data_IF_810477135766
#
_entry.id   IF_810477135766
#
_cell.length_a   1.000
_cell.length_b   1.000
_cell.length_c   1.000
_cell.angle_alpha   90.00
_cell.angle_beta   90.00
_cell.angle_gamma   90.00
#
_symmetry.space_group_name_H-M   'P 1'
#
loop_
_entity.id
_entity.type
_entity.pdbx_description
1 polymer ?
#
# COMPACT_ATOMS: atom_id res chain seq x y z
N UNK A 1 -4.15 -5.89 -70.23
CA UNK A 1 -5.51 -5.78 -70.39
C UNK A 1 -6.50 -5.26 -68.93
N UNK A 2 -7.27 -4.36 -68.74
CA UNK A 2 -8.05 -3.12 -69.20
C UNK A 2 -8.39 -2.71 -67.91
N UNK A 3 -8.06 -1.51 -68.25
CA UNK A 3 -8.51 -0.09 -68.41
C UNK A 3 -10.18 -0.19 -67.80
N UNK A 4 -11.07 0.44 -67.15
CA UNK A 4 -10.96 2.02 -66.91
C UNK A 4 -12.39 2.46 -66.32
N UNK A 5 -13.26 3.41 -65.71
CA UNK A 5 -13.07 4.92 -65.74
C UNK A 5 -14.34 5.14 -64.71
N UNK A 6 -13.43 6.43 -64.27
CA UNK A 6 -14.10 7.34 -64.47
C UNK A 6 -15.59 7.62 -64.23
N UNK A 7 -15.87 8.65 -62.67
CA UNK A 7 -17.38 9.54 -63.32
C UNK A 7 -17.18 10.89 -62.06
N UNK A 8 -17.57 11.69 -62.95
CA UNK A 8 -17.40 12.94 -61.81
C UNK A 8 -18.31 13.69 -61.61
N UNK A 9 -18.68 14.74 -60.19
CA UNK A 9 -18.79 16.18 -60.25
C UNK A 9 -20.29 16.68 -59.37
N UNK A 10 -20.26 17.49 -59.29
CA UNK A 10 -22.01 17.85 -58.48
C UNK A 10 -21.18 18.64 -57.13
N UNK A 11 -21.19 20.40 -57.49
CA UNK A 11 -21.27 21.47 -56.65
C UNK A 11 -22.39 21.50 -55.78
N UNK A 12 -21.83 22.49 -54.97
CA UNK A 12 -23.44 23.22 -54.62
C UNK A 12 -22.64 24.12 -53.21
N UNK A 13 -22.32 25.35 -53.54
CA UNK A 13 -22.34 26.15 -52.53
C UNK A 13 -22.94 26.54 -51.68
N UNK A 14 -22.99 27.13 -50.32
CA UNK A 14 -23.65 28.39 -49.75
C UNK A 14 -24.06 28.45 -47.71
N UNK A 15 -23.32 29.58 -47.68
CA UNK A 15 -23.32 30.40 -46.53
C UNK A 15 -23.38 29.50 -44.95
N UNK A 16 -22.25 31.00 -44.43
CA UNK A 16 -21.42 31.01 -43.18
C UNK A 16 -22.93 32.12 -42.61
N UNK A 17 -22.46 33.09 -41.55
CA UNK A 17 -21.93 32.46 -40.00
C UNK A 17 -22.73 33.10 -39.39
N UNK A 18 -23.14 32.54 -38.16
CA UNK A 18 -23.35 33.25 -36.75
C UNK A 18 -22.37 32.75 -35.28
N UNK A 19 -22.03 33.70 -34.77
CA UNK A 19 -21.00 33.15 -34.06
C UNK A 19 -21.70 33.67 -32.45
N UNK A 20 -21.55 32.40 -31.54
CA UNK A 20 -22.12 32.09 -30.59
C UNK A 20 -20.87 31.77 -29.88
N UNK A 21 -20.65 32.95 -28.63
CA UNK A 21 -19.44 32.71 -27.55
C UNK A 21 -19.98 31.38 -26.74
N UNK A 22 -18.82 30.15 -26.69
CA UNK A 22 -19.02 29.23 -26.05
C UNK A 22 -18.29 29.66 -24.70
N UNK A 23 -18.65 29.81 -23.56
CA UNK A 23 -18.48 29.96 -22.16
C UNK A 23 -17.72 28.85 -21.71
N UNK A 24 -16.39 29.15 -21.03
CA UNK A 24 -15.76 27.69 -20.36
C UNK A 24 -16.58 27.26 -19.36
N UNK A 25 -16.64 26.08 -19.25
CA UNK A 25 -17.39 25.44 -18.16
C UNK A 25 -15.91 25.57 -16.49
N UNK A 26 -16.70 26.30 -15.96
CA UNK A 26 -16.44 26.17 -14.58
C UNK A 26 -15.95 24.67 -13.82
N UNK A 27 -15.03 24.65 -13.54
CA UNK A 27 -14.17 23.17 -13.03
C UNK A 27 -15.18 22.79 -11.73
N UNK A 28 -16.55 22.26 -11.77
CA UNK A 28 -16.78 21.45 -10.47
C UNK A 28 -15.81 20.33 -10.28
N UNK A 29 -15.40 20.58 -8.91
CA UNK A 29 -15.14 19.52 -8.52
C UNK A 29 -15.77 18.07 -8.09
N UNK A 30 -15.60 17.29 -9.17
CA UNK A 30 -16.53 16.23 -9.23
C UNK A 30 -15.73 15.48 -8.29
N UNK A 31 -17.07 14.79 -7.52
CA UNK A 31 -16.88 13.66 -6.15
C UNK A 31 -16.55 12.64 -7.13
N UNK A 32 -15.02 12.30 -6.36
CA UNK A 32 -14.82 10.95 -6.47
C UNK A 32 -16.27 9.63 -6.40
N UNK A 33 -16.03 8.58 -7.56
CA UNK A 33 -17.05 7.58 -7.37
C UNK A 33 -16.97 7.20 -6.21
N UNK A 34 -18.47 6.32 -5.80
CA UNK A 34 -18.90 5.74 -4.77
C UNK A 34 -17.64 4.38 -4.98
N UNK A 35 -17.29 4.17 -3.52
CA UNK A 35 -16.67 2.74 -2.79
C UNK A 35 -17.13 1.51 -3.87
N UNK A 36 -16.25 0.66 -4.06
CA UNK A 36 -16.64 -0.78 -5.01
C UNK A 36 -16.15 -1.35 -4.65
N UNK A 37 -16.45 -3.00 -4.06
CA UNK A 37 -15.64 -4.17 -4.08
C UNK A 37 -14.96 -4.07 -2.63
N UNK A 38 -13.64 -4.70 -2.26
CA UNK A 38 -13.09 -4.58 -0.67
C UNK A 38 -12.70 -2.80 0.18
N UNK A 39 -12.90 -1.82 -1.11
CA UNK A 39 -13.01 -0.57 -0.41
C UNK A 39 -14.09 0.10 0.77
N UNK A 40 -15.17 -0.60 0.39
CA UNK A 40 -16.44 -0.40 1.24
C UNK A 40 -16.46 -1.18 2.33
N UNK A 41 -15.65 -2.02 2.81
CA UNK A 41 -15.75 -2.55 4.24
C UNK A 41 -15.26 -1.39 4.85
N UNK A 42 -15.61 -1.86 6.33
CA UNK A 42 -15.55 -0.72 7.54
C UNK A 42 -13.85 -0.95 8.30
N UNK A 43 -13.03 -2.13 7.47
CA UNK A 43 -11.50 -2.15 7.42
C UNK A 43 -11.02 -0.63 6.36
N UNK A 44 -11.47 -1.32 5.33
CA UNK A 44 -10.96 0.17 4.48
C UNK A 44 -11.32 1.69 4.62
N UNK A 45 -12.32 1.98 5.55
CA UNK A 45 -13.05 3.18 5.71
C UNK A 45 -11.55 3.13 6.91
N UNK A 46 -11.58 2.46 8.09
CA UNK A 46 -9.92 2.97 9.11
C UNK A 46 -8.93 3.29 8.13
N UNK A 47 -8.83 2.53 7.58
CA UNK A 47 -7.36 2.88 6.38
C UNK A 47 -7.77 4.37 6.39
N UNK A 48 -8.58 4.41 5.48
CA UNK A 48 -8.94 5.67 5.28
C UNK A 48 -9.10 6.92 5.68
N UNK A 49 -9.67 6.38 6.66
CA UNK A 49 -9.59 7.69 7.63
C UNK A 49 -8.32 8.22 8.50
N UNK A 50 -7.29 6.87 8.43
CA UNK A 50 -5.96 7.81 8.80
C UNK A 50 -5.05 8.24 7.53
N UNK A 51 -5.53 8.08 6.96
CA UNK A 51 -5.15 8.81 5.24
C UNK A 51 -5.64 10.46 5.46
N UNK A 52 -6.51 10.07 5.57
CA UNK A 52 -7.57 11.54 5.65
C UNK A 52 -6.82 12.37 6.56
N UNK A 53 -6.57 12.04 7.84
CA UNK A 53 -6.61 12.40 8.92
C UNK A 53 -4.98 13.11 8.38
N UNK A 54 -3.90 12.46 8.23
CA UNK A 54 -2.93 12.63 7.46
C UNK A 54 -2.24 13.87 6.51
N UNK A 55 -3.69 13.81 5.61
CA UNK A 55 -4.16 15.41 4.91
C UNK A 55 -4.29 16.11 5.10
N UNK A 56 -5.54 15.94 6.67
CA UNK A 56 -5.89 17.73 6.91
C UNK A 56 -4.84 18.23 7.96
N UNK A 57 -3.77 17.16 8.29
CA UNK A 57 -2.88 17.71 8.79
C UNK A 57 -1.79 18.09 8.11
N UNK A 58 -1.90 18.49 6.19
CA UNK A 58 -0.57 19.00 5.41
C UNK A 58 0.21 18.03 5.59
N UNK A 59 -0.03 16.42 5.08
CA UNK A 59 0.94 15.64 5.35
C UNK A 59 0.57 14.34 4.74
N UNK A 60 1.82 13.50 4.19
CA UNK A 60 1.30 12.20 4.08
C UNK A 60 1.37 11.42 5.19
N UNK A 61 0.73 9.92 5.10
CA UNK A 61 0.76 8.82 6.21
C UNK A 61 1.80 8.42 5.88
N UNK A 62 2.57 8.26 7.20
CA UNK A 62 3.18 7.32 7.50
C UNK A 62 3.18 6.06 8.14
N UNK A 63 3.22 4.85 7.56
CA UNK A 63 3.50 3.30 7.19
C UNK A 63 4.69 2.97 7.61
N UNK A 64 5.05 2.20 8.86
CA UNK A 64 6.26 1.19 9.28
C UNK A 64 5.52 0.00 9.04
N UNK A 65 6.52 -0.72 8.35
CA UNK A 65 6.30 -2.18 8.16
C UNK A 65 6.99 -2.77 9.48
N UNK A 66 6.77 -3.89 9.85
CA UNK A 66 7.66 -4.63 11.10
C UNK A 66 7.14 -5.83 10.80
N UNK A 67 8.18 -6.81 11.00
CA UNK A 67 8.23 -8.15 11.16
C UNK A 67 7.30 -8.87 12.10
N UNK A 68 6.42 -9.54 12.36
CA UNK A 68 6.14 -10.33 13.20
C UNK A 68 6.99 -11.49 14.03
N UNK A 69 6.83 -10.99 15.20
CA UNK A 69 8.04 -12.39 16.03
C UNK A 69 9.20 -12.11 15.87
N UNK A 70 9.99 -10.33 15.01
CA UNK A 70 11.09 -10.42 15.17
C UNK A 70 11.73 -9.10 16.21
N UNK A 71 12.72 -9.46 16.82
CA UNK A 71 13.35 -10.83 16.81
C UNK A 71 12.87 -12.06 18.01
N UNK A 72 12.23 -11.52 18.76
CA UNK A 72 10.79 -12.51 19.57
C UNK A 72 9.51 -11.76 20.10
N UNK A 73 8.40 -12.69 20.46
CA UNK A 73 7.55 -11.87 20.32
C UNK A 73 7.42 -10.90 20.85
N UNK A 74 8.27 -10.82 22.46
CA UNK A 74 8.19 -9.65 23.52
C UNK A 74 8.36 -8.43 22.93
N UNK A 75 9.50 -8.69 22.15
CA UNK A 75 10.33 -7.51 21.45
C UNK A 75 10.11 -7.01 19.97
N UNK A 76 8.73 -7.87 19.38
CA UNK A 76 8.00 -7.50 18.24
C UNK A 76 6.96 -6.63 18.87
N UNK A 77 5.92 -6.90 19.76
CA UNK A 77 5.56 -6.22 20.58
C UNK A 77 5.67 -5.00 20.79
N UNK A 78 6.77 -4.81 21.36
CA UNK A 78 7.44 -3.70 21.86
C UNK A 78 7.92 -2.42 20.86
N UNK A 79 8.25 -2.95 19.92
CA UNK A 79 8.48 -2.65 18.33
C UNK A 79 7.54 -2.10 17.73
N UNK A 80 6.36 -2.67 17.85
CA UNK A 80 4.66 -1.99 17.38
C UNK A 80 4.58 -1.06 18.13
N UNK A 81 4.25 -1.03 18.90
CA UNK A 81 3.68 -0.15 19.99
C UNK A 81 4.85 1.59 20.33
N UNK A 82 6.30 0.94 19.76
CA UNK A 82 6.85 2.31 19.99
C UNK A 82 6.88 2.86 18.39
N UNK A 83 6.73 2.51 17.74
CA UNK A 83 6.53 2.92 16.20
C UNK A 83 5.42 3.82 15.99
N UNK A 84 3.80 3.10 17.01
CA UNK A 84 2.46 3.95 17.08
C UNK A 84 2.65 5.07 17.85
N UNK A 85 3.14 4.93 19.11
CA UNK A 85 3.59 6.34 19.73
C UNK A 85 4.52 7.32 19.25
N UNK A 86 5.38 6.75 18.46
CA UNK A 86 6.00 7.54 17.67
C UNK A 86 5.62 8.39 15.89
N UNK A 87 4.32 8.27 16.22
CA UNK A 87 3.64 8.89 14.81
C UNK A 87 3.87 7.82 13.97
N UNK A 88 3.12 6.51 14.03
CA UNK A 88 2.61 6.20 12.52
C UNK A 88 0.95 6.04 12.43
N UNK A 89 1.09 6.54 11.19
CA UNK A 89 -1.00 6.54 10.73
C UNK A 89 -1.39 4.98 10.91
N UNK A 90 -0.82 4.23 10.18
CA UNK A 90 -1.05 2.57 10.04
C UNK A 90 -0.01 1.74 10.65
N UNK A 91 0.24 0.15 10.63
CA UNK A 91 1.06 -0.30 11.08
C UNK A 91 0.67 -1.25 9.95
N UNK A 92 1.70 -1.86 9.09
CA UNK A 92 2.38 -3.01 8.29
C UNK A 92 2.99 -4.25 8.81
N UNK A 93 2.54 -4.93 9.00
CA UNK A 93 2.66 -6.27 10.37
C UNK A 93 2.78 -7.53 8.98
N UNK A 94 4.12 -7.69 8.70
CA UNK A 94 4.74 -8.93 7.83
C UNK A 94 5.06 -10.21 9.19
N UNK A 95 3.88 -11.33 7.98
CA UNK A 95 4.19 -12.59 8.77
C UNK A 95 5.13 -13.12 8.33
N UNK A 96 5.93 -13.60 9.54
CA UNK A 96 6.86 -14.83 8.66
C UNK A 96 6.90 -15.18 7.80
N UNK A 97 7.29 -15.69 6.70
CA UNK A 97 7.04 -17.21 5.90
C UNK A 97 8.73 -17.30 5.68
N UNK A 98 8.93 -18.70 4.87
CA UNK A 98 10.52 -19.43 4.71
C UNK A 98 11.04 -19.00 3.59
N UNK A 99 9.84 -18.78 2.59
CA UNK A 99 10.49 -18.65 1.18
C UNK A 99 10.08 -17.00 0.51
N UNK A 100 10.61 -15.90 1.24
CA UNK A 100 9.69 -14.86 1.30
C UNK A 100 9.92 -13.91 -0.26
N UNK A 101 9.35 -14.11 -1.34
CA UNK A 101 10.35 -13.86 -2.21
C UNK A 101 10.31 -12.29 -3.06
N UNK A 102 9.52 -11.58 -2.43
CA UNK A 102 9.03 -10.05 -2.62
C UNK A 102 9.85 -9.42 -1.44
N UNK A 103 10.32 -9.70 -0.45
CA UNK A 103 11.37 -9.54 0.54
C UNK A 103 12.70 -9.22 0.12
N UNK A 104 13.09 -8.11 0.45
CA UNK A 104 14.30 -8.26 0.57
C UNK A 104 15.56 -8.67 1.44
N UNK A 105 16.91 -8.78 1.25
CA UNK A 105 17.54 -9.36 2.04
C UNK A 105 17.38 -9.10 3.49
N UNK A 106 17.24 -8.16 4.09
CA UNK A 106 17.31 -7.28 5.58
C UNK A 106 15.94 -8.05 6.08
N UNK A 107 14.63 -8.18 5.17
CA UNK A 107 13.34 -8.25 5.80
C UNK A 107 13.76 -10.10 5.67
N UNK A 108 13.99 -10.79 4.14
CA UNK A 108 14.63 -11.98 4.34
C UNK A 108 14.98 -12.87 6.02
N UNK A 109 16.12 -11.74 6.12
CA UNK A 109 16.91 -11.86 7.54
C UNK A 109 16.20 -11.88 8.78
N UNK A 110 15.56 -10.74 8.91
CA UNK A 110 14.18 -10.68 9.83
C UNK A 110 13.36 -11.86 10.14
N UNK A 111 12.82 -12.36 9.12
CA UNK A 111 11.71 -13.48 8.86
C UNK A 111 12.36 -14.51 9.13
N UNK A 112 13.09 -14.98 8.88
CA UNK A 112 14.21 -16.17 9.10
C UNK A 112 14.80 -16.68 10.55
N UNK A 113 14.99 -15.05 11.65
CA UNK A 113 15.09 -15.11 12.37
C UNK A 113 13.80 -15.22 13.82
N UNK A 114 12.72 -14.19 12.97
CA UNK A 114 11.54 -14.58 13.80
C UNK A 114 10.76 -16.22 13.89
N UNK A 115 10.84 -16.93 12.68
CA UNK A 115 10.67 -18.30 12.36
C UNK A 115 11.19 -19.03 13.48
N UNK A 116 12.67 -18.76 13.30
CA UNK A 116 13.62 -19.48 14.55
C UNK A 116 13.36 -19.24 15.70
N UNK A 117 12.83 -18.09 15.88
CA UNK A 117 12.85 -17.84 17.64
C UNK A 117 11.03 -18.61 18.01
N UNK A 118 10.61 -19.19 16.97
CA UNK A 118 9.20 -19.78 17.14
C UNK A 118 8.21 -19.01 16.52
N UNK A 119 8.32 -17.96 15.55
CA UNK A 119 7.22 -17.35 14.93
C UNK A 119 6.31 -18.07 14.61
N UNK A 120 4.88 -18.58 14.16
CA UNK A 120 3.90 -19.23 13.23
C UNK A 120 2.75 -18.36 13.26
N UNK A 121 1.89 -18.35 12.12
CA UNK A 121 0.91 -17.48 12.07
C UNK A 121 0.36 -17.72 13.29
N UNK A 122 0.02 -18.40 13.92
CA UNK A 122 -0.63 -18.37 15.21
C UNK A 122 -0.76 -17.06 15.83
N UNK A 123 0.77 -16.94 16.38
CA UNK A 123 1.56 -15.99 17.15
C UNK A 123 1.08 -14.82 16.83
N UNK A 124 1.84 -14.70 14.93
CA UNK A 124 1.53 -13.65 14.42
C UNK A 124 0.11 -12.93 14.57
N UNK A 125 -0.98 -13.79 14.48
CA UNK A 125 -2.62 -12.98 14.91
C UNK A 125 -2.47 -12.34 16.02
N UNK A 126 -1.80 -13.48 17.14
CA UNK A 126 -1.53 -13.28 18.89
C UNK A 126 -1.06 -11.65 18.68
N UNK A 127 -0.20 -11.56 18.26
CA UNK A 127 0.83 -10.42 17.85
C UNK A 127 -0.35 -8.87 17.62
N UNK A 128 -0.92 -9.32 16.43
CA UNK A 128 -1.96 -8.14 15.41
C UNK A 128 -2.82 -8.08 16.95
N UNK A 129 -3.71 -8.56 17.83
CA UNK A 129 -4.67 -8.76 18.53
C UNK A 129 -4.02 -7.89 19.41
N UNK A 130 -2.83 -8.44 20.12
CA UNK A 130 -1.91 -7.72 20.90
C UNK A 130 -1.83 -6.36 20.89
N UNK A 131 -1.45 -5.81 19.67
CA UNK A 131 -1.58 -4.48 19.24
C UNK A 131 -2.53 -3.28 18.99
N UNK A 132 -3.74 -4.19 18.66
CA UNK A 132 -5.20 -3.88 18.32
C UNK A 132 -5.60 -3.22 19.47
N UNK A 133 -5.62 -4.53 20.52
CA UNK A 133 -6.16 -4.39 22.16
C UNK A 133 -5.38 -2.94 22.41
N UNK A 134 -3.86 -2.76 22.41
CA UNK A 134 -3.26 -1.78 23.00
C UNK A 134 -3.20 -0.36 22.06
N UNK A 135 -3.55 -0.60 21.38
CA UNK A 135 -3.47 0.44 20.25
C UNK A 135 -4.57 0.84 19.48
N UNK A 136 -6.05 0.65 19.79
CA UNK A 136 -7.46 0.47 18.93
C UNK A 136 -7.55 1.61 18.05
N UNK A 137 -6.68 2.73 18.31
CA UNK A 137 -6.70 4.09 16.75
C UNK A 137 -6.35 3.64 15.99
N UNK A 138 -5.03 3.08 15.83
CA UNK A 138 -4.40 2.50 15.01
C UNK A 138 -4.47 1.33 13.88
N UNK A 139 -4.99 1.68 12.59
CA UNK A 139 -5.26 0.45 11.85
C UNK A 139 -4.15 -0.36 11.36
N UNK A 140 -4.39 -1.90 11.84
CA UNK A 140 -3.32 -2.89 11.65
C UNK A 140 -3.88 -3.22 10.40
N UNK A 141 -2.37 -3.51 8.79
CA UNK A 141 -2.25 -4.50 7.57
C UNK A 141 -1.64 -5.35 7.61
N UNK A 142 -1.98 -6.11 8.12
CA UNK A 142 -1.30 -7.54 8.24
C UNK A 142 -0.89 -7.79 6.29
N UNK A 143 0.30 -8.32 6.08
CA UNK A 143 1.25 -9.11 5.22
C UNK A 143 1.63 -10.12 5.02
N UNK A 144 1.11 -11.00 3.94
CA UNK A 144 1.28 -12.64 4.23
C UNK A 144 0.99 -12.92 2.57
N UNK A 145 1.86 -13.71 2.44
CA UNK A 145 1.77 -14.61 1.32
C UNK A 145 0.74 -15.82 0.70
N UNK A 146 -0.13 -16.04 -0.36
CA UNK A 146 -0.96 -16.63 -0.24
C UNK A 146 -1.46 -17.99 0.35
N UNK A 147 -0.09 -18.94 0.45
CA UNK A 147 0.04 -20.45 0.74
C UNK A 147 -0.20 -20.23 2.41
N UNK A 148 0.22 -19.25 3.20
CA UNK A 148 0.03 -18.66 4.19
C UNK A 148 -1.68 -18.74 4.87
N UNK A 149 -2.52 -17.89 3.57
CA UNK A 149 -3.74 -17.68 4.35
C UNK A 149 -4.93 -18.33 3.22
N UNK A 150 -4.02 -18.88 2.05
CA UNK A 150 -5.77 -19.57 0.79
C UNK A 150 -5.08 -21.09 0.85
N UNK A 151 -4.24 -21.44 1.14
CA UNK A 151 -3.67 -22.53 1.24
C UNK A 151 -4.70 -23.57 1.62
N UNK A 152 -4.86 -24.59 0.40
CA UNK A 152 -6.24 -25.69 0.77
C UNK A 152 -7.70 -24.83 0.99
N UNK A 153 -7.94 -23.76 0.48
CA UNK A 153 -9.27 -22.93 0.38
C UNK A 153 -9.46 -21.77 0.16
N UNK A 154 -10.79 -21.14 -0.03
CA UNK A 154 -10.90 -19.48 -0.19
C UNK A 154 -10.22 -18.51 0.50
N UNK A 155 -9.50 -18.71 1.62
CA UNK A 155 -9.12 -18.08 2.36
C UNK A 155 -10.13 -17.44 3.49
N UNK A 156 -11.11 -17.92 3.54
CA UNK A 156 -12.15 -17.55 4.58
C UNK A 156 -12.02 -17.52 5.76
N UNK A 157 -11.22 -18.49 6.21
CA UNK A 157 -10.61 -18.80 7.97
C UNK A 157 -9.69 -17.78 8.13
N UNK A 158 -9.08 -17.66 7.13
CA UNK A 158 -7.82 -16.63 7.88
C UNK A 158 -8.44 -15.14 7.71
N UNK A 159 -9.41 -15.40 6.91
CA UNK A 159 -9.82 -13.56 6.62
C UNK A 159 -10.74 -13.19 7.83
N UNK A 160 -11.58 -14.18 8.41
CA UNK A 160 -11.69 -13.77 9.74
C UNK A 160 -11.34 -13.79 10.75
N UNK A 161 -10.40 -14.54 10.90
CA UNK A 161 -9.04 -14.78 12.08
C UNK A 161 -8.38 -13.57 12.31
N UNK A 162 -7.81 -12.74 10.98
CA UNK A 162 -7.35 -11.54 10.85
C UNK A 162 -8.11 -10.42 10.87
N UNK A 163 -9.80 -10.38 10.26
CA UNK A 163 -10.85 -9.38 11.27
C UNK A 163 -10.75 -9.46 13.25
N UNK A 164 -11.04 -10.69 13.32
CA UNK A 164 -11.07 -11.10 14.35
C UNK A 164 -10.11 -10.36 15.98
N UNK A 165 -8.75 -10.13 15.38
CA UNK A 165 -8.02 -10.01 15.87
C UNK A 165 -7.97 -8.54 15.68
N UNK A 166 -8.20 -7.49 14.73
CA UNK A 166 -8.12 -6.25 14.68
C UNK A 166 -7.98 -5.82 13.37
N UNK A 167 -7.27 -5.93 12.65
CA UNK A 167 -6.69 -6.32 10.89
C UNK A 167 -7.87 -5.28 10.47
N UNK A 168 -7.42 -4.01 9.70
CA UNK A 168 -8.65 -3.36 9.40
C UNK A 168 -8.33 -3.60 7.20
N UNK A 169 -7.21 -4.14 6.99
CA UNK A 169 -6.75 -4.73 5.46
C UNK A 169 -5.71 -6.02 6.30
N UNK A 170 -5.58 -6.38 4.67
CA UNK A 170 -4.57 -7.41 4.51
C UNK A 170 -3.93 -7.36 2.69
N UNK A 171 -2.69 -7.18 2.92
CA UNK A 171 -1.81 -7.63 1.78
C UNK A 171 -1.41 -8.67 1.41
N UNK A 172 -1.70 -9.41 0.26
CA UNK A 172 -0.96 -10.54 -0.10
C UNK A 172 -0.05 -10.19 -1.17
N UNK A 173 1.01 -10.56 -0.84
CA UNK A 173 2.29 -10.18 -1.90
C UNK A 173 2.24 -11.14 -3.03
N UNK A 174 1.57 -12.49 -2.89
CA UNK A 174 2.01 -12.78 -4.20
C UNK A 174 0.72 -13.13 -5.23
N UNK A 175 -0.76 -12.32 -4.49
CA UNK A 175 -2.11 -12.96 -4.61
C UNK A 175 -2.32 -11.62 -5.98
N UNK A 176 -2.86 -12.12 -7.38
CA UNK A 176 -3.42 -10.94 -8.70
C UNK A 176 -4.59 -10.63 -8.24
N UNK A 177 -5.04 -9.64 -8.76
CA UNK A 177 -6.77 -9.59 -9.18
C UNK A 177 -7.34 -10.52 -9.64
N UNK A 178 -6.53 -10.92 -10.55
CA UNK A 178 -7.14 -12.47 -11.87
C UNK A 178 -7.37 -13.47 -11.09
N UNK A 179 -6.49 -13.79 -9.67
CA UNK A 179 -7.01 -15.00 -8.59
C UNK A 179 -7.64 -14.79 -7.83
N UNK A 180 -7.72 -13.55 -6.98
CA UNK A 180 -7.82 -12.66 -5.84
C UNK A 180 -9.47 -12.79 -5.51
N UNK A 181 -10.52 -13.17 -6.51
CA UNK A 181 -12.05 -12.78 -6.99
C UNK A 181 -12.34 -13.98 -4.97
N UNK A 182 -12.18 -14.83 -5.42
CA UNK A 182 -12.45 -15.79 -3.84
C UNK A 182 -12.03 -15.29 -2.53
N UNK A 183 -10.74 -14.86 -2.34
CA UNK A 183 -10.21 -14.01 -1.24
C UNK A 183 -10.72 -12.40 -1.06
N UNK A 184 -11.16 -12.25 -1.95
CA UNK A 184 -11.50 -10.36 -1.64
C UNK A 184 -13.14 -10.68 -1.36
N UNK A 185 -13.98 -11.79 -1.71
CA UNK A 185 -15.18 -12.00 -0.92
C UNK A 185 -15.15 -12.29 0.02
N UNK A 186 -14.02 -13.46 0.67
CA UNK A 186 -13.89 -13.65 1.97
C UNK A 186 -13.22 -12.35 2.67
N UNK A 187 -12.63 -11.85 1.80
CA UNK A 187 -12.02 -10.22 2.80
C UNK A 187 -13.09 -9.34 3.39
N UNK A 188 -14.40 -9.14 2.71
CA UNK A 188 -15.19 -8.67 2.01
C UNK A 188 -15.82 -8.85 3.14
N UNK A 189 -16.31 -10.20 3.66
CA UNK A 189 -17.21 -10.94 4.40
C UNK A 189 -16.93 -10.83 5.49
N UNK A 190 -15.46 -10.45 6.10
CA UNK A 190 -15.39 -10.37 7.24
C UNK A 190 -14.75 -9.16 7.44
N UNK A 191 -15.23 -7.95 6.99
CA UNK A 191 -14.77 -6.87 6.66
C UNK A 191 -13.90 -5.83 6.83
N UNK A 192 -12.70 -7.04 6.35
CA UNK A 192 -11.42 -6.17 6.24
C UNK A 192 -11.03 -6.01 4.33
N UNK A 193 -10.28 -5.41 4.27
CA UNK A 193 -9.72 -4.47 3.06
C UNK A 193 -8.43 -5.48 2.17
N UNK A 194 -8.64 -5.61 0.78
CA UNK A 194 -7.86 -6.09 -0.33
C UNK A 194 -7.06 -5.20 -0.47
N UNK A 195 -5.57 -5.43 0.16
CA UNK A 195 -4.55 -4.37 -0.69
C UNK A 195 -3.59 -4.88 -1.24
N UNK A 196 -3.79 -4.17 -2.65
CA UNK A 196 -2.99 -4.61 -3.74
C UNK A 196 -1.91 -3.79 -3.96
N UNK A 197 -0.62 -4.70 -4.73
CA UNK A 197 0.61 -4.05 -5.55
C UNK A 197 0.35 -3.80 -6.66
N UNK A 198 1.22 -2.36 -7.46
CA UNK A 198 1.58 -1.82 -8.71
C UNK A 198 2.93 -1.66 -8.35
N UNK A 199 3.48 -2.12 -9.20
CA UNK A 199 5.06 -1.51 -9.57
C UNK A 199 5.06 -1.27 -10.98
N UNK A 200 6.58 -0.44 -11.05
CA UNK A 200 7.06 0.19 -12.55
C UNK A 200 6.90 -0.63 -13.56
N UNK A 201 7.01 -1.63 -13.51
CA UNK A 201 6.48 -2.44 -14.60
C UNK A 201 5.33 -3.17 -14.96
N UNK A 202 3.84 -2.89 -14.08
CA UNK A 202 2.43 -3.02 -14.37
C UNK A 202 2.23 -1.76 -15.41
N UNK A 203 1.89 -2.47 -16.34
CA UNK A 203 1.28 -2.10 -17.72
C UNK A 203 0.17 -1.06 -17.17
N UNK A 204 0.13 0.24 -18.08
CA UNK A 204 -0.86 0.95 -17.55
C UNK A 204 -2.39 0.36 -17.40
N UNK A 205 -2.64 -0.03 -18.52
CA UNK A 205 -4.08 -1.05 -18.20
C UNK A 205 -4.76 -2.14 -17.15
N UNK A 206 -3.51 -2.55 -16.95
CA UNK A 206 -3.44 -3.62 -15.62
C UNK A 206 -2.94 -2.40 -14.23
N UNK A 207 -2.43 -1.57 -14.28
CA UNK A 207 -2.80 -0.56 -13.31
C UNK A 207 -3.82 -0.13 -13.31
N UNK A 208 -4.43 0.48 -13.68
CA UNK A 208 -5.72 0.72 -13.56
C UNK A 208 -7.13 -0.21 -13.44
N UNK A 209 -6.93 -1.53 -13.74
CA UNK A 209 -7.91 -2.58 -13.27
C UNK A 209 -7.73 -3.47 -11.79
N UNK A 210 -6.12 -3.02 -11.44
CA UNK A 210 -5.69 -3.41 -9.69
C UNK A 210 -5.65 -2.06 -9.13
N UNK A 211 -6.23 -0.98 -9.33
CA UNK A 211 -6.55 0.50 -8.59
C UNK A 211 -7.94 0.22 -7.87
N UNK A 212 -8.89 -0.12 -9.11
CA UNK A 212 -10.12 -0.62 -9.15
C UNK A 212 -10.51 -1.94 -8.20
N UNK A 213 -9.43 -2.18 -7.96
CA UNK A 213 -9.70 -3.70 -6.86
C UNK A 213 -9.25 -3.32 -5.87
N UNK A 214 -8.56 -2.65 -5.60
CA UNK A 214 -7.98 -2.46 -4.23
C UNK A 214 -8.62 -1.49 -3.04
N UNK A 215 -8.67 -1.83 -1.68
CA UNK A 215 -9.53 -1.19 -0.94
C UNK A 215 -8.66 -0.80 0.04
N UNK A 216 -8.59 0.81 0.80
CA UNK A 216 -8.31 1.35 1.70
C UNK A 216 -6.94 2.18 0.96
N UNK A 217 -6.25 1.55 0.39
CA UNK A 217 -4.81 2.19 -0.48
C UNK A 217 -4.56 1.21 -1.20
N UNK A 218 -3.32 1.95 -2.62
CA UNK A 218 -3.06 1.30 -3.44
C UNK A 218 -1.65 1.19 -3.06
N UNK A 219 -0.89 -0.13 -2.43
CA UNK A 219 0.55 -0.27 -2.77
C UNK A 219 1.44 0.17 -4.23
N UNK A 220 2.12 1.18 -3.67
CA UNK A 220 3.26 1.38 -4.87
C UNK A 220 4.42 0.81 -4.48
N UNK A 221 5.09 -0.66 -5.08
CA UNK A 221 6.35 -1.18 -5.10
C UNK A 221 7.75 -0.47 -6.09
N UNK A 222 8.98 -0.61 -5.29
CA UNK A 222 10.22 -0.89 -6.05
C UNK A 222 10.40 -1.62 -6.68
N UNK A 223 10.79 -1.69 -7.98
CA UNK A 223 10.89 -2.95 -9.07
C UNK A 223 12.40 -3.28 -8.81
N UNK A 224 12.91 -2.40 -8.34
CA UNK A 224 14.38 -2.11 -8.32
C UNK A 224 15.09 -3.55 -7.01
N UNK A 225 15.05 -4.58 -7.78
CA UNK A 225 15.42 -5.64 -7.15
C UNK A 225 16.84 -5.49 -5.78
N UNK A 226 16.78 -5.71 -5.01
CA UNK A 226 18.02 -5.62 -3.05
C UNK A 226 17.09 -4.33 -2.54
N UNK A 227 16.37 -4.22 -1.97
CA UNK A 227 15.88 -3.83 -0.79
C UNK A 227 17.33 -3.06 -0.08
N UNK A 228 18.11 -2.41 -0.18
CA UNK A 228 19.23 -2.15 0.63
C UNK A 228 19.21 -0.32 0.99
N UNK A 229 19.17 0.14 2.11
CA UNK A 229 19.08 1.66 2.43
C UNK A 229 19.93 2.34 0.97
N UNK A 230 19.21 3.01 0.13
CA UNK A 230 20.07 3.95 -0.75
C UNK A 230 20.18 5.14 -0.26
N UNK A 231 20.98 5.90 -1.09
CA UNK A 231 22.11 7.35 -0.79
C UNK A 231 20.59 8.42 -1.39
N UNK A 232 20.03 7.48 -2.71
CA UNK A 232 19.26 8.47 -3.25
C UNK A 232 17.86 8.11 -4.39
N UNK A 233 16.72 8.08 -4.09
CA UNK A 233 15.19 7.69 -4.78
C UNK A 233 15.57 7.61 -6.62
N UNK A 234 15.13 6.87 -7.42
CA UNK A 234 15.45 7.29 -8.87
C UNK A 234 14.44 8.42 -9.27
N UNK A 235 15.31 9.29 -10.16
CA UNK A 235 14.59 10.60 -10.60
C UNK A 235 12.98 9.58 -11.50
N UNK A 236 12.61 8.50 -11.69
CA UNK A 236 11.81 8.56 -12.56
C UNK A 236 10.38 8.23 -11.02
N UNK A 237 10.60 8.11 -10.45
CA UNK A 237 9.77 8.01 -9.04
C UNK A 237 9.01 8.89 -9.05
N UNK A 238 8.78 10.02 -9.28
CA UNK A 238 7.51 11.21 -9.18
C UNK A 238 6.60 10.83 -10.30
N UNK A 239 7.20 10.63 -11.53
CA UNK A 239 6.33 10.47 -12.54
C UNK A 239 5.69 9.09 -12.46
N UNK A 240 6.17 8.23 -11.75
CA UNK A 240 5.15 6.73 -11.53
C UNK A 240 4.32 6.91 -10.91
N UNK A 241 4.93 7.91 -9.20
CA UNK A 241 3.38 7.86 -8.40
C UNK A 241 2.46 8.93 -8.69
N UNK A 242 2.55 9.83 -10.17
CA UNK A 242 1.88 10.97 -10.53
C UNK A 242 0.52 9.61 -11.62
N UNK A 243 1.35 8.97 -12.56
CA UNK A 243 1.09 7.98 -13.23
C UNK A 243 -0.24 6.98 -12.28
N UNK A 244 0.71 6.51 -11.40
CA UNK A 244 -0.59 5.40 -10.14
C UNK A 244 -1.63 6.25 -9.85
N UNK A 245 -1.35 7.64 -9.44
CA UNK A 245 -2.33 8.21 -8.44
C UNK A 245 -3.65 8.52 -9.35
N UNK A 246 -3.34 8.94 -10.99
CA UNK A 246 -4.06 9.39 -12.16
C UNK A 246 -5.32 8.10 -12.02
N UNK A 247 -5.27 6.87 -11.82
CA UNK A 247 -6.00 5.69 -11.54
C UNK A 247 -6.30 5.43 -10.49
N UNK A 248 -6.02 6.21 -9.54
CA UNK A 248 -6.58 5.27 -8.28
C UNK A 248 -7.43 6.19 -7.54
N UNK A 249 -8.68 5.24 -7.20
CA UNK A 249 -10.11 6.04 -6.64
C UNK A 249 -9.17 6.31 -4.77
N UNK A 250 -8.46 5.65 -4.36
CA UNK A 250 -8.09 4.98 -2.91
C UNK A 250 -6.62 6.08 -2.87
N UNK A 251 -6.37 6.23 -1.63
CA UNK A 251 -5.25 6.80 -1.01
C UNK A 251 -3.74 5.83 -2.27
N UNK A 252 -2.89 6.46 -2.45
CA UNK A 252 -1.30 5.71 -2.97
C UNK A 252 -0.32 5.99 -1.61
N UNK A 253 -0.13 4.83 -1.24
CA UNK A 253 0.72 4.07 -0.37
C UNK A 253 2.00 3.79 -1.24
N UNK A 254 3.53 4.65 -1.02
CA UNK A 254 4.62 4.18 -1.73
C UNK A 254 5.78 3.77 -0.82
N UNK A 255 6.63 2.43 -1.13
CA UNK A 255 7.50 1.86 -0.35
C UNK A 255 8.39 1.42 -1.56
N UNK A 256 9.49 2.61 -1.40
CA UNK A 256 10.63 2.75 -2.29
C UNK A 256 12.00 2.25 -1.75
N UNK A 257 12.27 1.63 -0.76
CA UNK A 257 13.79 1.85 -0.29
C UNK A 257 13.06 3.09 0.96
N UNK A 258 12.68 3.43 1.35
CA UNK A 258 12.52 4.58 2.26
C UNK A 258 13.96 4.08 3.83
N UNK A 259 14.23 4.93 4.10
CA UNK A 259 15.62 4.94 4.93
C UNK A 259 16.09 6.19 5.78
N UNK A 260 15.44 7.43 4.99
CA UNK A 260 16.17 8.88 5.39
C UNK A 260 15.07 9.89 5.17
N UNK A 261 15.04 10.55 6.21
CA UNK A 261 13.57 11.91 6.30
C UNK A 261 13.79 12.62 4.40
N UNK A 262 15.07 12.53 3.67
CA UNK A 262 14.76 13.44 2.73
C UNK A 262 13.93 12.02 1.82
N UNK A 263 14.25 10.75 1.67
CA UNK A 263 13.47 10.12 1.18
C UNK A 263 11.94 10.41 0.93
N UNK A 264 11.19 10.50 2.49
CA UNK A 264 9.91 11.00 2.63
C UNK A 264 9.58 12.17 2.05
N UNK A 265 10.53 13.15 2.28
CA UNK A 265 9.68 14.36 1.22
C UNK A 265 10.04 14.67 0.00
N UNK A 266 10.59 13.49 -0.56
CA UNK A 266 10.96 13.09 -2.39
C UNK A 266 9.36 12.49 -2.43
N UNK A 267 8.91 11.43 -1.78
CA UNK A 267 8.22 10.80 -2.01
C UNK A 267 6.48 12.07 -2.04
N UNK A 268 6.72 12.31 -1.10
CA UNK A 268 5.52 13.57 -0.41
C UNK A 268 5.41 14.39 -1.69
N UNK A 269 6.20 15.35 -2.15
CA UNK A 269 6.25 16.14 -3.23
C UNK A 269 6.51 15.50 -4.61
N UNK A 270 6.08 14.23 -4.60
CA UNK A 270 5.59 13.61 -6.03
C UNK A 270 4.46 13.10 -6.21
N UNK A 271 3.58 13.36 -4.96
CA UNK A 271 2.44 13.07 -4.78
C UNK A 271 2.35 11.98 -4.31
N UNK A 272 2.91 11.17 -3.30
CA UNK A 272 2.54 10.24 -2.25
C UNK A 272 1.63 10.54 -1.59
N UNK A 273 0.84 9.79 -1.44
CA UNK A 273 -0.27 9.70 0.03
C UNK A 273 -0.10 9.17 1.10
N UNK A 274 0.50 8.49 1.12
CA UNK A 274 1.54 7.67 2.38
C UNK A 274 2.97 7.09 2.06
N UNK A 275 3.39 6.78 2.50
CA UNK A 275 5.06 6.50 2.79
C UNK A 275 5.39 5.08 3.89
N UNK A 276 6.18 4.13 3.35
CA UNK A 276 6.10 2.49 3.76
C UNK A 276 7.81 2.76 3.56
N UNK A 277 7.92 2.29 5.12
CA UNK A 277 9.25 2.30 5.66
C UNK A 277 9.47 0.72 6.30
N UNK A 278 10.23 -0.23 5.75
CA UNK A 278 10.37 -1.27 6.13
C UNK A 278 11.72 -1.58 6.61
N UNK A 279 12.70 -1.86 5.55
CA UNK A 279 14.42 -2.33 5.79
C UNK A 279 15.14 -1.22 7.09
N UNK A 280 14.53 0.25 6.95
CA UNK A 280 15.60 1.06 7.63
C UNK A 280 14.88 0.65 9.19
N UNK A 281 14.15 0.43 9.25
CA UNK A 281 13.44 0.16 10.36
C UNK A 281 13.81 -1.22 11.29
N UNK A 282 13.93 -2.55 10.38
CA UNK A 282 15.00 -3.04 10.63
C UNK A 282 16.15 -3.26 11.47
N UNK A 283 16.72 -2.52 10.57
CA UNK A 283 18.32 -2.38 10.50
C UNK A 283 18.49 -0.99 11.95
N UNK A 284 17.27 -0.10 12.22
CA UNK A 284 17.42 0.54 13.41
C UNK A 284 17.19 -0.39 14.23
N UNK A 285 16.59 -1.57 14.70
CA UNK A 285 17.00 -2.32 16.11
C UNK A 285 18.13 -2.83 16.14
N UNK A 286 19.38 -2.24 15.78
CA UNK A 286 20.64 -3.01 15.60
C UNK A 286 20.74 -4.58 15.15
N UNK A 287 22.25 -5.02 15.65
CA UNK A 287 22.59 -6.28 15.33
C UNK A 287 21.87 -7.57 15.68
N UNK A 288 21.74 -7.28 17.35
CA UNK A 288 20.15 -7.99 17.68
C UNK A 288 18.74 -8.11 17.52
N UNK A 289 18.58 -7.09 17.22
CA UNK A 289 17.42 -6.90 16.99
C UNK A 289 16.02 -5.57 17.86
N UNK A 290 17.00 -5.50 18.92
CA UNK A 290 16.60 -5.18 20.16
C UNK A 290 16.60 -3.20 20.48
N UNK A 291 17.28 -2.66 19.56
CA UNK A 291 16.96 -1.05 19.76
C UNK A 291 15.74 -0.43 19.74
N UNK A 292 15.02 -0.88 20.39
CA UNK A 292 13.24 -0.47 20.07
C UNK A 292 13.41 1.05 20.40
N UNK A 293 14.28 1.69 21.18
CA UNK A 293 14.23 3.37 21.25
C UNK A 293 14.85 4.03 20.02
N UNK A 294 16.06 3.26 19.43
CA UNK A 294 16.52 3.68 18.03
C UNK A 294 15.30 3.72 17.02
N UNK A 295 14.75 2.52 17.07
CA UNK A 295 13.19 1.95 15.87
C UNK A 295 12.46 3.71 15.81
N UNK A 296 12.02 3.93 17.52
CA UNK A 296 10.79 5.27 17.95
C UNK A 296 11.51 5.94 17.08
N UNK A 297 12.31 6.59 17.61
CA UNK A 297 13.63 7.96 16.94
C UNK A 297 13.58 8.13 15.51
N UNK A 298 14.19 7.02 15.04
CA UNK A 298 13.70 6.44 13.59
C UNK A 298 12.30 6.87 12.73
N UNK A 299 11.38 6.66 13.35
CA UNK A 299 9.88 6.86 13.33
C UNK A 299 9.32 8.09 13.55
N UNK A 300 9.76 9.02 14.79
CA UNK A 300 9.81 9.89 15.01
C UNK A 300 10.22 11.10 13.89
N UNK A 301 11.44 10.83 13.02
CA UNK A 301 12.32 12.04 12.57
C UNK A 301 11.63 11.21 10.55
N UNK A 302 11.29 10.30 11.28
CA UNK A 302 10.39 10.13 9.39
C UNK A 302 9.07 10.89 9.57
N UNK A 303 8.43 10.49 10.61
CA UNK A 303 7.14 11.41 11.10
C UNK A 303 7.15 12.96 10.53
N UNK A 304 7.86 13.25 10.69
CA UNK A 304 8.30 15.04 11.11
C UNK A 304 8.42 15.19 9.54
N UNK A 305 9.39 14.31 8.51
CA UNK A 305 9.38 14.65 7.27
C UNK A 305 8.41 14.34 6.13
N UNK A 306 7.08 13.84 7.22
CA UNK A 306 5.89 13.31 6.19
C UNK A 306 5.13 14.84 5.72
N UNK A 307 5.60 16.01 6.97
CA UNK A 307 5.05 17.38 6.86
C UNK A 307 5.99 18.37 6.08
N UNK A 308 7.00 18.15 5.84
CA UNK A 308 7.84 19.21 5.47
C UNK A 308 8.31 19.22 3.75
#
# INVERSE_FOLDING_TARGET
MSRATVGRAGAGAGHGPSGGRSAAPTGDGGRRGGATGTDATPGARRIRAAFDAAAEEGRAALIPYLVAGYPDARTSLAVALAAADAGADLLEVGLPYSDPLADGATLQRASSAALRAGATLDRSVELIEAIAAARPGIPLVPMAYANQLIGGGDGRAAARRLADAGASGVIVADLTPDEGGPFEAAARDAGIAVVYLVAPTTAPARRAAIAARTGGFLYCVSLVGVTGARRSLPRAVGRYVAEVRAVSSVPVGVGFGVSRPEHVRVLRRAGADGVIVASALVDALGPDGRDVAALGRLVGLLRVATGA
#
